data_IF_150676464620
#
_entry.id   IF_150676464620
#
_cell.length_a   1.000
_cell.length_b   1.000
_cell.length_c   1.000
_cell.angle_alpha   90.00
_cell.angle_beta   90.00
_cell.angle_gamma   90.00
#
_symmetry.space_group_name_H-M   'P 1'
#
loop_
_entity.id
_entity.type
_entity.pdbx_description
1 polymer ?
#
# COMPACT_ATOMS: atom_id res chain seq x y z
N UNK A 1 -6.57 5.57 29.37
CA UNK A 1 -6.51 4.44 28.94
C UNK A 1 -6.10 3.81 30.49
N UNK A 2 -7.78 2.93 30.45
CA UNK A 2 -7.75 2.04 31.97
C UNK A 2 -7.47 0.72 32.10
N UNK A 3 -6.71 0.06 30.77
CA UNK A 3 -6.68 -1.36 30.98
C UNK A 3 -5.37 -1.63 30.89
N UNK A 4 -4.63 -0.65 32.03
CA UNK A 4 -3.05 -1.27 32.58
C UNK A 4 -3.13 -2.68 33.14
N UNK A 5 -4.11 -2.88 34.17
CA UNK A 5 -4.61 -4.16 34.70
C UNK A 5 -3.90 -5.58 33.81
N UNK A 6 -3.88 -5.64 32.84
CA UNK A 6 -3.83 -6.52 31.72
C UNK A 6 -2.13 -7.59 31.99
N UNK A 7 -1.42 -6.65 32.26
CA UNK A 7 -0.40 -7.39 33.29
C UNK A 7 -0.05 -8.15 34.24
N UNK A 8 -1.13 -8.10 35.16
CA UNK A 8 -1.91 -8.85 36.35
C UNK A 8 -1.98 -10.45 35.82
N UNK A 9 -2.55 -10.33 34.47
CA UNK A 9 -3.35 -12.13 33.97
C UNK A 9 -2.31 -12.27 32.78
N UNK A 10 -1.41 -11.39 32.27
CA UNK A 10 -1.10 -11.75 31.39
C UNK A 10 0.69 -11.85 31.42
N UNK A 11 1.72 -12.44 31.40
CA UNK A 11 3.17 -12.03 31.56
C UNK A 11 3.55 -10.88 30.35
N UNK A 12 4.10 -9.41 31.14
CA UNK A 12 4.36 -8.70 30.06
C UNK A 12 6.12 -9.02 29.27
N UNK A 13 6.85 -10.09 29.77
CA UNK A 13 7.39 -11.09 28.67
C UNK A 13 7.57 -11.26 27.65
N UNK A 14 6.23 -12.02 27.79
CA UNK A 14 5.50 -12.67 26.40
C UNK A 14 4.31 -12.12 25.80
N UNK A 15 3.54 -11.70 26.01
CA UNK A 15 2.49 -10.51 25.85
C UNK A 15 3.28 -9.61 25.10
N UNK A 16 3.84 -8.33 25.31
CA UNK A 16 4.24 -7.40 24.38
C UNK A 16 5.45 -7.21 23.46
N UNK A 17 6.32 -8.72 23.74
CA UNK A 17 6.81 -9.13 22.52
C UNK A 17 6.04 -9.59 21.17
N UNK A 18 4.94 -10.70 21.77
CA UNK A 18 4.06 -11.00 20.49
C UNK A 18 2.80 -9.93 20.31
N UNK A 19 2.10 -8.57 20.91
CA UNK A 19 1.88 -8.30 20.45
C UNK A 19 2.14 -7.35 19.61
N UNK A 20 3.90 -7.01 19.90
CA UNK A 20 4.31 -5.58 18.73
C UNK A 20 4.76 -6.80 17.42
N UNK A 21 4.67 -7.85 17.50
CA UNK A 21 5.69 -9.03 16.57
C UNK A 21 3.87 -8.87 15.33
N UNK A 22 2.49 -8.97 16.39
CA UNK A 22 1.43 -9.24 15.52
C UNK A 22 1.70 -8.07 14.69
N UNK A 23 1.44 -7.28 15.01
CA UNK A 23 1.58 -5.35 14.69
C UNK A 23 2.35 -5.56 13.52
N UNK A 24 3.47 -5.72 13.62
CA UNK A 24 4.39 -5.79 12.14
C UNK A 24 4.55 -6.90 11.49
N UNK A 25 3.66 -8.11 11.72
CA UNK A 25 3.22 -8.87 10.54
C UNK A 25 1.95 -8.34 9.98
N UNK A 26 1.18 -7.75 10.39
CA UNK A 26 -0.22 -6.79 10.01
C UNK A 26 -0.03 -5.97 9.14
N UNK A 27 1.09 -4.96 9.61
CA UNK A 27 1.82 -4.13 8.73
C UNK A 27 2.19 -4.54 7.69
N UNK A 28 2.83 -5.58 7.78
CA UNK A 28 3.86 -6.06 6.28
C UNK A 28 2.75 -6.19 5.10
N UNK A 29 1.72 -7.07 5.87
CA UNK A 29 0.62 -7.95 4.65
C UNK A 29 -0.10 -7.16 4.51
N UNK A 30 -0.25 -5.84 4.98
CA UNK A 30 -1.38 -4.27 4.33
C UNK A 30 -0.12 -4.08 3.44
N UNK A 31 1.08 -3.72 3.64
CA UNK A 31 2.17 -3.02 2.46
C UNK A 31 2.07 -3.77 1.30
N UNK A 32 2.37 -5.43 1.80
CA UNK A 32 2.18 -6.24 0.73
C UNK A 32 0.84 -6.43 -0.33
N UNK A 33 -0.07 -6.44 0.19
CA UNK A 33 -1.46 -6.16 -0.24
C UNK A 33 -1.65 -4.82 -1.12
N UNK A 34 -1.11 -3.61 -0.41
CA UNK A 34 -1.16 -2.31 -1.40
C UNK A 34 -0.41 -2.27 -2.96
N UNK A 35 0.98 -3.25 -2.28
CA UNK A 35 1.65 -3.31 -3.39
C UNK A 35 1.38 -4.18 -4.44
N UNK A 36 0.80 -5.41 -4.03
CA UNK A 36 -0.03 -6.35 -5.46
C UNK A 36 -0.96 -5.80 -6.27
N UNK A 37 -2.22 -5.36 -5.35
CA UNK A 37 -3.51 -4.95 -6.18
C UNK A 37 -3.69 -3.45 -5.90
N UNK A 38 -2.51 -2.41 -6.17
CA UNK A 38 -2.99 -1.57 -6.78
C UNK A 38 -1.24 -0.84 -7.51
N UNK A 39 -1.48 -0.11 -8.40
CA UNK A 39 -0.78 0.34 -9.75
C UNK A 39 0.09 1.67 -8.99
N UNK A 40 -0.32 2.50 -8.36
CA UNK A 40 0.52 4.12 -7.78
C UNK A 40 1.78 3.24 -6.60
N UNK A 41 1.23 2.42 -6.14
CA UNK A 41 2.71 1.61 -5.28
C UNK A 41 3.75 1.73 -5.42
N UNK A 42 3.96 0.58 -6.71
CA UNK A 42 4.67 -0.14 -7.42
C UNK A 42 5.47 1.15 -8.34
N UNK A 43 4.89 2.33 -9.03
CA UNK A 43 4.82 3.69 -9.73
C UNK A 43 5.88 4.28 -8.69
N UNK A 44 5.50 4.44 -7.32
CA UNK A 44 6.09 5.11 -6.64
C UNK A 44 7.62 4.61 -6.28
N UNK A 45 7.88 3.57 -6.09
CA UNK A 45 8.90 2.65 -5.93
C UNK A 45 9.68 2.53 -7.50
N UNK A 46 9.17 2.77 -8.29
CA UNK A 46 10.24 2.89 -9.29
C UNK A 46 10.58 4.07 -9.97
N UNK A 47 10.52 5.50 -8.76
CA UNK A 47 11.11 6.65 -9.16
C UNK A 47 11.13 7.17 -10.34
N UNK A 48 9.88 7.97 -10.40
CA UNK A 48 10.22 9.06 -11.64
C UNK A 48 10.33 8.83 -12.88
N UNK A 49 9.96 7.70 -13.59
CA UNK A 49 10.20 7.14 -14.61
C UNK A 49 8.58 6.58 -14.91
N UNK A 50 8.01 7.08 -15.61
CA UNK A 50 7.26 7.90 -17.08
C UNK A 50 6.99 8.64 -17.08
N UNK A 51 7.23 9.59 -18.35
CA UNK A 51 6.46 10.59 -18.98
C UNK A 51 5.51 10.18 -19.24
N UNK A 52 4.04 10.11 -18.97
CA UNK A 52 3.19 9.82 -19.76
C UNK A 52 2.87 9.46 -21.02
N UNK A 53 2.81 7.83 -21.11
CA UNK A 53 2.61 7.82 -22.65
C UNK A 53 1.66 8.67 -23.22
N UNK A 54 1.91 9.84 -23.84
CA UNK A 54 1.55 10.55 -24.78
C UNK A 54 0.15 9.84 -25.22
N UNK A 55 -0.90 9.73 -24.92
CA UNK A 55 -2.00 8.74 -25.15
C UNK A 55 -2.00 9.79 -27.08
N UNK A 56 -1.78 8.96 -28.09
CA UNK A 56 -1.58 9.35 -29.40
C UNK A 56 -3.04 10.00 -29.54
N UNK A 57 -3.12 11.43 -29.51
CA UNK A 57 -4.34 11.68 -30.21
C UNK A 57 -5.09 11.47 -31.33
N UNK A 58 -6.58 10.77 -30.88
CA UNK A 58 -6.82 10.80 -32.08
C UNK A 58 -7.17 11.40 -32.97
N UNK A 59 -6.31 10.84 -34.27
CA UNK A 59 -6.38 11.67 -35.81
C UNK A 59 -7.37 12.12 -35.88
N UNK A 60 -7.68 12.87 -36.16
CA UNK A 60 -9.25 13.27 -36.53
C UNK A 60 -8.99 13.69 -38.19
N UNK A 61 -9.76 11.91 -38.68
CA UNK A 61 -9.99 12.10 -39.74
C UNK A 61 -11.19 13.07 -40.12
N UNK A 62 -11.30 14.50 -40.33
CA UNK A 62 -12.10 15.63 -41.55
C UNK A 62 -11.89 14.96 -42.68
N UNK A 63 -12.88 13.57 -42.93
CA UNK A 63 -13.16 13.25 -44.69
C UNK A 63 -14.36 14.92 -45.05
N UNK A 64 -14.25 15.64 -45.48
CA UNK A 64 -14.39 16.61 -46.19
C UNK A 64 -14.71 15.58 -47.41
N UNK A 65 -15.88 15.43 -47.74
CA UNK A 65 -16.29 14.68 -49.50
C UNK A 65 -17.19 15.68 -49.57
N UNK A 66 -16.75 16.56 -50.36
CA UNK A 66 -18.15 17.42 -51.60
C UNK A 66 -18.92 16.79 -52.50
#
# INVERSE_FOLDING_TARGET
MNEGKIWCYVSPNVGLPLFFLAIAVVALLVHASILTNTTWFAGYWQGAAQPAAVAAAPASTEVAVN
#
